data_IF_822191152686
#
_entry.id   IF_822191152686
#
_cell.length_a   1.000
_cell.length_b   1.000
_cell.length_c   1.000
_cell.angle_alpha   90.00
_cell.angle_beta   90.00
_cell.angle_gamma   90.00
#
_symmetry.space_group_name_H-M   'P 1'
#
loop_
_entity.id
_entity.type
_entity.pdbx_description
1 polymer ?
#
# COMPACT_ATOMS: atom_id res chain seq x y z
N UNK A 1 -15.41 1.02 -13.49
CA UNK A 1 -15.58 -0.83 -12.84
C UNK A 1 -14.10 -1.50 -12.61
N UNK A 2 -14.12 -2.22 -12.52
CA UNK A 2 -12.94 -3.47 -12.29
C UNK A 2 -13.61 -4.44 -12.51
N UNK A 3 -12.91 -5.10 -14.10
CA UNK A 3 -13.53 -6.15 -14.70
C UNK A 3 -12.91 -7.55 -14.26
N UNK A 4 -13.50 -8.31 -13.78
CA UNK A 4 -12.61 -9.70 -13.53
C UNK A 4 -11.57 -9.91 -14.26
N UNK A 5 -11.68 -9.44 -15.49
CA UNK A 5 -10.35 -10.01 -16.51
C UNK A 5 -9.05 -9.80 -16.40
N UNK A 6 -9.25 -8.56 -15.49
CA UNK A 6 -8.07 -7.60 -15.28
C UNK A 6 -7.64 -7.65 -13.92
N UNK A 7 -7.92 -8.94 -13.31
CA UNK A 7 -7.99 -9.11 -11.69
C UNK A 7 -6.21 -10.03 -11.54
N UNK A 8 -5.51 -9.17 -11.07
CA UNK A 8 -3.97 -10.00 -11.28
C UNK A 8 -3.64 -10.56 -10.02
N UNK A 9 -3.71 -10.00 -8.96
CA UNK A 9 -4.01 -10.42 -7.62
C UNK A 9 -5.56 -10.49 -7.05
N UNK A 10 -5.30 -11.43 -5.72
CA UNK A 10 -6.56 -11.81 -5.49
C UNK A 10 -5.93 -12.50 -3.64
N UNK A 11 -6.23 -11.85 -3.08
CA UNK A 11 -5.61 -12.02 -1.39
C UNK A 11 -6.76 -12.45 -0.92
N UNK A 12 -6.81 -13.99 -0.52
CA UNK A 12 -8.16 -14.69 -0.04
C UNK A 12 -7.76 -15.27 1.92
N UNK A 13 -8.87 -14.36 2.76
CA UNK A 13 -8.56 -15.03 3.90
C UNK A 13 -7.16 -14.69 4.76
N UNK A 14 -6.20 -13.98 4.19
CA UNK A 14 -4.76 -13.38 4.49
C UNK A 14 -4.93 -13.81 6.24
N UNK A 15 -4.38 -14.16 7.15
CA UNK A 15 -4.09 -13.77 8.29
C UNK A 15 -2.51 -13.95 8.83
N UNK A 16 -2.24 -13.51 9.58
CA UNK A 16 -0.84 -13.54 10.22
C UNK A 16 -0.19 -13.58 11.38
N UNK A 17 -0.70 -14.03 12.57
CA UNK A 17 0.03 -14.26 13.99
C UNK A 17 1.29 -14.43 13.78
N UNK A 18 1.53 -13.50 14.57
CA UNK A 18 3.48 -13.54 15.45
C UNK A 18 3.04 -13.75 17.19
N UNK A 19 4.20 -14.80 17.25
CA UNK A 19 4.29 -15.29 18.71
C UNK A 19 4.66 -13.85 19.06
N UNK A 20 4.41 -14.07 21.04
CA UNK A 20 4.57 -12.12 21.47
C UNK A 20 4.90 -13.18 23.01
N UNK A 21 5.59 -12.11 23.95
CA UNK A 21 5.83 -12.29 25.15
C UNK A 21 4.81 -12.79 25.97
N UNK A 22 4.77 -14.00 26.99
CA UNK A 22 3.31 -14.39 27.97
C UNK A 22 2.74 -15.45 27.01
N UNK A 23 3.46 -16.03 26.07
CA UNK A 23 1.91 -17.33 25.59
C UNK A 23 0.83 -16.22 24.87
N UNK A 24 0.70 -15.00 24.30
CA UNK A 24 -0.05 -13.92 23.59
C UNK A 24 0.39 -14.39 22.10
N UNK A 25 -0.88 -13.98 21.27
CA UNK A 25 -0.74 -13.69 19.80
C UNK A 25 -1.17 -12.00 19.38
N UNK A 26 -0.01 -11.97 18.64
CA UNK A 26 0.07 -10.69 17.77
C UNK A 26 -0.42 -11.05 16.69
N UNK A 27 -1.94 -10.53 16.24
CA UNK A 27 -2.46 -10.56 14.85
C UNK A 27 -2.23 -8.96 14.24
N UNK A 28 -1.39 -9.00 13.18
CA UNK A 28 -0.83 -8.53 12.09
C UNK A 28 -1.88 -8.41 11.19
N UNK A 29 -2.75 -8.95 10.89
CA UNK A 29 -3.08 -8.89 9.23
C UNK A 29 -4.60 -10.40 10.36
N UNK A 30 -5.83 -10.04 9.14
CA UNK A 30 -6.83 -10.74 10.29
C UNK A 30 -7.71 -10.93 9.07
N UNK A 31 -7.50 -11.96 8.59
CA UNK A 31 -8.99 -12.54 7.62
C UNK A 31 -8.86 -11.50 6.05
N UNK A 32 -7.73 -11.01 5.86
CA UNK A 32 -8.26 -9.82 5.09
C UNK A 32 -8.30 -10.43 3.43
N UNK A 33 -9.18 -10.03 2.96
CA UNK A 33 -9.33 -9.88 1.90
C UNK A 33 -9.70 -8.69 0.57
N UNK A 34 -8.41 -9.22 -0.40
CA UNK A 34 -8.21 -7.73 -1.08
C UNK A 34 -7.84 -8.34 -2.07
N UNK A 35 -7.73 -7.15 -3.86
CA UNK A 35 -8.02 -7.68 -4.98
C UNK A 35 -7.18 -6.88 -5.77
N UNK A 36 -6.32 -6.93 -6.72
CA UNK A 36 -5.42 -5.57 -7.40
C UNK A 36 -5.80 -6.33 -8.74
N UNK A 37 -6.07 -4.94 -9.36
CA UNK A 37 -6.18 -5.32 -11.44
C UNK A 37 -5.65 -3.97 -12.17
N UNK A 38 -5.21 -5.20 -13.09
CA UNK A 38 -4.19 -4.39 -14.27
C UNK A 38 -4.36 -3.05 -14.41
N UNK A 39 -3.79 -1.87 -14.34
CA UNK A 39 -4.19 -0.79 -14.52
C UNK A 39 -4.66 0.29 -13.35
N UNK A 40 -4.52 -0.27 -12.50
CA UNK A 40 -5.33 0.12 -11.64
C UNK A 40 -4.34 0.61 -10.18
N UNK A 41 -4.89 1.06 -9.29
CA UNK A 41 -4.36 1.16 -8.00
C UNK A 41 -5.33 0.83 -6.88
N UNK A 42 -4.72 0.15 -6.08
CA UNK A 42 -4.99 -0.35 -4.85
C UNK A 42 -4.77 0.65 -3.49
N UNK A 43 -5.05 1.73 -3.11
CA UNK A 43 -4.40 2.29 -2.18
C UNK A 43 -4.92 1.74 -0.46
N UNK A 44 -4.03 1.62 0.60
CA UNK A 44 -4.27 0.92 1.32
C UNK A 44 -3.68 2.11 2.59
N UNK A 45 -4.84 2.80 3.24
CA UNK A 45 -4.55 3.45 4.76
C UNK A 45 -4.38 3.08 6.32
N UNK A 46 -4.17 3.75 6.83
CA UNK A 46 -4.21 3.31 8.09
C UNK A 46 -3.46 3.74 9.07
N UNK A 47 -3.94 3.79 10.30
CA UNK A 47 -2.29 4.04 11.01
C UNK A 47 -1.19 3.51 11.35
N UNK A 48 -0.14 3.68 12.02
CA UNK A 48 1.29 3.41 11.70
C UNK A 48 0.70 2.00 12.85
N UNK A 49 1.66 1.00 12.78
CA UNK A 49 1.61 -0.67 13.05
C UNK A 49 -0.17 -1.00 12.89
N UNK A 50 -0.88 -0.87 12.31
CA UNK A 50 -2.12 -1.36 12.12
C UNK A 50 -1.94 -2.81 11.13
N UNK A 51 -0.84 -3.09 10.14
CA UNK A 51 -0.89 -4.07 9.49
C UNK A 51 -0.42 -4.28 8.06
N UNK A 52 -0.32 -2.78 7.52
CA UNK A 52 -0.27 -2.55 6.23
C UNK A 52 0.80 -2.90 5.34
N UNK A 53 2.15 -2.83 5.74
CA UNK A 53 3.48 -3.06 4.96
C UNK A 53 3.62 -4.94 5.35
N UNK A 54 3.00 -5.44 6.59
CA UNK A 54 2.95 -6.76 6.74
C UNK A 54 2.03 -7.57 5.98
N UNK A 55 1.02 -6.95 5.21
CA UNK A 55 0.25 -7.27 4.21
C UNK A 55 0.59 -7.14 3.12
N UNK A 56 1.28 -6.29 2.78
CA UNK A 56 2.04 -5.79 1.39
C UNK A 56 3.12 -6.78 0.86
N UNK A 57 3.60 -7.35 2.14
CA UNK A 57 5.12 -8.10 2.11
C UNK A 57 4.68 -9.00 1.57
N UNK A 58 3.23 -10.13 2.07
CA UNK A 58 3.13 -11.42 1.49
C UNK A 58 2.20 -11.14 -0.26
N UNK A 59 1.98 -10.00 -0.52
CA UNK A 59 1.78 -9.49 -1.99
C UNK A 59 2.35 -10.00 -2.88
N UNK A 60 4.38 -9.18 -2.07
CA UNK A 60 5.78 -9.57 -2.39
C UNK A 60 6.73 -10.78 -2.33
N UNK A 61 5.66 -11.36 -1.68
CA UNK A 61 6.20 -13.05 -1.60
C UNK A 61 8.02 -12.58 -0.60
N UNK A 62 7.13 -11.83 -0.29
CA UNK A 62 9.10 -11.42 0.99
C UNK A 62 8.75 -11.75 2.87
N UNK A 63 6.89 -12.02 2.76
CA UNK A 63 6.66 -13.00 4.20
C UNK A 63 5.55 -14.18 3.57
N UNK A 64 5.10 -14.59 4.39
CA UNK A 64 4.47 -15.67 4.24
C UNK A 64 3.21 -15.74 5.47
N UNK A 65 1.90 -15.70 4.93
CA UNK A 65 0.74 -15.65 5.40
C UNK A 65 0.68 -16.74 6.48
N UNK A 66 -0.12 -16.73 7.77
CA UNK A 66 -0.01 -18.04 8.45
C UNK A 66 -1.35 -18.86 8.17
N UNK A 67 -2.50 -18.16 7.82
CA UNK A 67 -3.88 -18.74 6.78
C UNK A 67 -3.83 -17.78 5.59
N UNK A 68 -4.56 -18.29 4.45
CA UNK A 68 -5.04 -17.95 3.35
C UNK A 68 -4.82 -17.91 2.47
N UNK A 69 -4.75 -17.43 1.11
CA UNK A 69 -3.68 -17.69 0.20
C UNK A 69 -3.99 -16.42 -0.70
N UNK A 70 -2.57 -16.12 -1.81
CA UNK A 70 -2.76 -15.35 -2.59
C UNK A 70 -2.48 -16.03 -3.65
N UNK A 71 -3.42 -15.28 -4.92
CA UNK A 71 -3.63 -15.87 -6.16
C UNK A 71 -2.69 -14.89 -6.72
N UNK A 72 -2.26 -14.92 -7.90
CA UNK A 72 -1.10 -13.85 -8.96
C UNK A 72 -1.95 -15.15 -10.63
N UNK A 73 -2.53 -14.20 -10.98
CA UNK A 73 -3.23 -14.75 -12.51
C UNK A 73 -3.72 -15.96 -12.25
N UNK A 74 -4.43 -16.06 -11.32
CA UNK A 74 -5.24 -17.34 -10.56
C UNK A 74 -4.47 -18.22 -10.08
N UNK A 75 -2.84 -18.15 -9.87
CA UNK A 75 -1.75 -19.63 -9.23
C UNK A 75 -1.84 -18.65 -7.83
N UNK A 76 -2.43 -19.89 -6.78
CA UNK A 76 -1.53 -19.50 -6.15
C UNK A 76 0.16 -19.26 -5.71
N UNK A 77 0.65 -18.36 -5.04
CA UNK A 77 1.83 -17.74 -4.63
C UNK A 77 2.44 -18.08 -3.81
N UNK A 78 1.31 -18.33 -2.49
CA UNK A 78 2.18 -18.56 -1.31
C UNK A 78 2.80 -19.65 -0.98
N UNK A 79 2.78 -20.78 -1.55
CA UNK A 79 3.39 -22.14 -2.08
C UNK A 79 4.76 -22.42 -2.66
N UNK A 80 4.94 -21.09 -3.54
CA UNK A 80 6.34 -21.16 -4.49
C UNK A 80 7.46 -21.13 -3.31
N UNK A 81 8.70 -21.44 -3.90
CA UNK A 81 9.91 -22.08 -3.64
C UNK A 81 10.92 -21.97 -4.36
N UNK A 82 11.89 -21.75 -3.52
CA UNK A 82 13.35 -21.98 -4.54
C UNK A 82 13.15 -21.14 -5.76
N UNK A 83 13.67 -21.54 -7.18
CA UNK A 83 13.75 -20.98 -8.58
C UNK A 83 12.29 -20.31 -8.27
N UNK A 84 11.36 -21.26 -8.75
CA UNK A 84 9.83 -20.55 -8.51
C UNK A 84 9.54 -19.75 -8.45
N UNK A 85 9.96 -19.66 -7.20
CA UNK A 85 9.52 -18.03 -6.31
C UNK A 85 10.37 -17.32 -6.58
N UNK A 86 11.90 -17.23 -6.81
CA UNK A 86 12.83 -16.27 -7.53
C UNK A 86 12.40 -15.99 -8.86
N UNK A 87 11.75 -16.78 -9.94
CA UNK A 87 10.89 -16.64 -11.26
C UNK A 87 9.91 -15.33 -11.23
N UNK A 88 9.16 -15.94 -10.00
CA UNK A 88 7.85 -15.27 -9.57
C UNK A 88 7.73 -13.75 -9.61
N UNK A 89 9.20 -13.26 -8.68
CA UNK A 89 9.23 -11.83 -7.98
C UNK A 89 10.08 -11.27 -9.33
N UNK A 90 10.16 -11.59 -10.49
CA UNK A 90 10.63 -10.48 -11.21
C UNK A 90 8.90 -10.07 -11.90
N UNK A 91 7.87 -10.90 -11.53
CA UNK A 91 6.52 -9.81 -11.90
C UNK A 91 6.12 -9.21 -11.24
N UNK A 92 6.14 -9.47 -9.85
CA UNK A 92 6.23 -8.28 -9.01
C UNK A 92 7.20 -7.51 -8.24
N UNK A 93 7.11 -6.16 -8.27
CA UNK A 93 8.39 -5.65 -7.65
C UNK A 93 7.78 -4.27 -6.45
N UNK A 94 8.97 -3.89 -6.03
CA UNK A 94 8.41 -3.08 -4.63
C UNK A 94 9.55 -2.02 -4.47
N UNK A 95 8.86 -0.98 -4.04
CA UNK A 95 9.83 0.20 -3.83
C UNK A 95 9.43 0.62 -2.08
N UNK A 96 10.20 0.67 -1.49
CA UNK A 96 10.72 0.97 -0.12
C UNK A 96 10.32 2.35 -0.17
N UNK A 97 10.03 3.03 1.63
CA UNK A 97 10.07 3.79 1.92
C UNK A 97 11.40 4.56 2.31
N UNK A 98 12.27 3.82 2.19
CA UNK A 98 13.61 4.90 2.14
C UNK A 98 14.49 4.04 1.25
N UNK A 99 14.96 4.56 0.21
CA UNK A 99 15.73 3.80 -0.98
C UNK A 99 17.21 3.54 -0.54
N UNK A 100 17.37 4.11 0.25
CA UNK A 100 18.70 4.36 1.06
C UNK A 100 19.37 3.04 1.15
N UNK A 101 18.34 2.26 2.24
CA UNK A 101 18.59 1.40 2.64
C UNK A 101 18.70 0.06 1.68
N UNK A 102 17.92 0.42 0.71
CA UNK A 102 17.61 -0.38 -0.19
C UNK A 102 18.99 -0.56 -1.06
N UNK A 103 19.76 0.16 -1.35
CA UNK A 103 21.18 0.20 -2.48
C UNK A 103 22.32 0.43 -1.35
N UNK A 104 23.29 -0.76 -2.39
CA UNK A 104 24.47 -0.62 -2.22
C UNK A 104 25.54 0.57 -2.43
N UNK A 105 25.82 1.34 -1.11
CA UNK A 105 26.27 3.06 -1.17
C UNK A 105 27.38 2.52 -2.30
N UNK A 106 28.15 1.50 -2.68
CA UNK A 106 29.25 0.85 -3.27
C UNK A 106 29.19 1.26 -4.43
N UNK A 107 28.08 1.07 -5.47
CA UNK A 107 27.57 0.65 -6.54
C UNK A 107 26.98 1.98 -6.81
N UNK A 108 27.36 1.88 -8.53
CA UNK A 108 27.21 3.23 -9.25
C UNK A 108 25.39 2.98 -9.96
N UNK A 109 25.03 4.12 -9.48
CA UNK A 109 23.44 3.98 -10.23
C UNK A 109 22.78 3.09 -11.64
N UNK A 110 23.97 3.09 -12.41
CA UNK A 110 23.54 2.13 -13.82
C UNK A 110 23.67 0.44 -12.82
N UNK A 111 24.41 0.14 -12.19
CA UNK A 111 24.89 -1.08 -11.48
C UNK A 111 23.28 -1.34 -10.52
N UNK A 112 23.36 -0.64 -9.60
CA UNK A 112 21.69 -0.71 -8.76
C UNK A 112 20.72 -0.58 -9.79
N UNK A 113 20.22 0.04 -10.64
CA UNK A 113 19.40 -0.21 -11.88
C UNK A 113 19.20 -1.28 -12.84
N UNK A 114 20.87 -1.83 -12.99
CA UNK A 114 20.84 -3.22 -13.91
C UNK A 114 21.02 -4.51 -13.06
N UNK A 115 21.03 -4.63 -11.64
CA UNK A 115 21.47 -5.83 -10.94
C UNK A 115 20.05 -6.70 -11.68
N UNK A 116 19.29 -6.31 -11.09
CA UNK A 116 17.78 -7.29 -11.47
C UNK A 116 17.64 -8.11 -13.02
N UNK A 117 18.41 -7.36 -14.12
CA UNK A 117 18.15 -8.09 -15.08
C UNK A 117 19.66 -8.49 -15.40
N UNK A 118 20.50 -8.43 -14.35
CA UNK A 118 21.78 -9.02 -14.48
C UNK A 118 21.22 -10.66 -13.56
N UNK A 119 20.57 -10.37 -12.79
CA UNK A 119 20.46 -11.65 -11.96
C UNK A 119 19.31 -12.34 -12.75
N UNK A 120 18.99 -12.16 -13.42
CA UNK A 120 17.87 -12.74 -14.45
C UNK A 120 17.77 -13.02 -15.70
N UNK A 121 19.29 -13.13 -16.15
CA UNK A 121 20.42 -12.94 -17.11
C UNK A 121 19.49 -12.07 -18.46
N UNK A 122 18.87 -11.36 -18.20
CA UNK A 122 18.36 -10.70 -19.13
C UNK A 122 18.98 -9.23 -20.30
N UNK A 123 20.47 -9.37 -19.54
CA UNK A 123 21.27 -8.48 -20.29
C UNK A 123 22.54 -9.30 -20.12
N UNK A 124 23.60 -8.66 -21.19
CA UNK A 124 25.18 -8.71 -20.90
C UNK A 124 25.58 -7.57 -20.27
N UNK A 125 26.78 -7.88 -19.54
CA UNK A 125 27.15 -7.03 -18.72
C UNK A 125 27.26 -5.47 -19.93
N UNK A 126 27.74 -5.86 -20.99
CA UNK A 126 28.35 -4.46 -21.63
C UNK A 126 27.37 -3.60 -22.16
N UNK A 127 25.62 -4.47 -21.79
CA UNK A 127 24.53 -3.68 -21.98
C UNK A 127 24.24 -2.83 -21.24
N UNK A 128 24.64 -2.27 -20.02
CA UNK A 128 24.17 -1.71 -18.86
C UNK A 128 24.44 -0.23 -18.95
N UNK A 129 25.18 0.30 -19.47
CA UNK A 129 25.46 1.49 -19.48
C UNK A 129 23.83 2.15 -20.64
N UNK A 130 23.72 1.53 -21.40
CA UNK A 130 22.76 2.07 -22.51
C UNK A 130 21.47 2.13 -21.64
N UNK A 131 21.15 0.50 -20.99
CA UNK A 131 19.77 0.18 -20.39
C UNK A 131 19.61 1.26 -19.02
N UNK A 132 20.87 1.29 -18.44
CA UNK A 132 20.59 2.63 -17.16
C UNK A 132 20.38 3.82 -17.71
N UNK A 133 21.08 4.22 -18.85
CA UNK A 133 20.40 5.90 -19.19
C UNK A 133 18.90 5.56 -20.01
N UNK A 134 18.44 4.51 -20.66
CA UNK A 134 16.98 4.53 -20.94
C UNK A 134 16.51 4.64 -19.39
N UNK A 135 16.46 3.73 -18.48
CA UNK A 135 15.32 4.05 -17.31
C UNK A 135 15.50 4.81 -16.50
N UNK A 136 16.71 5.78 -16.82
CA UNK A 136 17.25 6.85 -15.96
C UNK A 136 15.89 8.39 -17.00
N UNK A 137 16.11 8.12 -17.92
CA UNK A 137 15.35 8.72 -19.15
C UNK A 137 13.51 8.65 -18.80
N UNK A 138 13.18 7.42 -18.72
CA UNK A 138 11.75 7.23 -17.73
C UNK A 138 11.69 7.56 -16.72
N UNK A 139 12.12 7.93 -15.80
CA UNK A 139 11.91 8.20 -14.89
C UNK A 139 12.08 9.77 -14.34
N UNK A 140 12.66 10.34 -15.81
CA UNK A 140 12.39 12.26 -15.83
C UNK A 140 13.93 12.38 -14.79
N UNK A 141 15.10 11.43 -15.33
CA UNK A 141 16.81 11.60 -14.56
C UNK A 141 17.45 12.06 -15.75
N UNK A 142 18.81 12.33 -15.68
CA UNK A 142 19.22 12.64 -17.09
C UNK A 142 20.12 11.74 -16.77
N UNK A 143 20.78 11.03 -18.12
CA UNK A 143 21.39 9.84 -18.49
C UNK A 143 23.01 9.48 -17.70
N UNK A 144 23.34 10.80 -17.73
CA UNK A 144 24.58 10.92 -17.17
C UNK A 144 24.68 10.48 -15.42
N UNK A 145 23.58 10.54 -14.54
CA UNK A 145 23.22 9.91 -13.63
C UNK A 145 23.63 8.73 -13.23
N UNK A 146 23.49 7.76 -14.63
CA UNK A 146 24.08 6.31 -14.57
C UNK A 146 25.62 6.24 -13.80
N UNK A 147 26.41 7.27 -13.82
CA UNK A 147 27.96 7.07 -13.27
C UNK A 147 27.89 7.46 -12.00
N UNK A 148 27.17 8.39 -11.08
CA UNK A 148 27.28 8.71 -10.04
C UNK A 148 26.26 7.76 -9.30
N UNK A 149 26.69 7.83 -7.94
CA UNK A 149 26.39 6.84 -6.65
C UNK A 149 25.46 7.32 -5.77
N UNK A 150 24.61 6.78 -4.98
CA UNK A 150 23.39 7.07 -4.52
C UNK A 150 23.88 8.23 -3.68
N UNK A 151 24.68 8.44 -2.81
CA UNK A 151 25.24 9.63 -1.86
C UNK A 151 25.52 11.17 -2.54
N UNK A 152 25.71 10.81 -4.01
CA UNK A 152 25.82 12.16 -4.68
C UNK A 152 24.57 12.55 -5.30
N UNK A 153 23.06 12.16 -4.81
CA UNK A 153 22.07 12.85 -5.18
C UNK A 153 20.85 13.08 -3.90
N UNK A 154 20.15 13.46 -4.21
CA UNK A 154 19.21 14.14 -3.61
C UNK A 154 18.00 12.70 -3.10
N UNK A 155 17.00 13.46 -2.07
CA UNK A 155 16.04 11.94 -1.79
C UNK A 155 15.05 11.61 -2.90
N UNK A 156 15.07 12.50 -3.45
CA UNK A 156 13.76 12.69 -4.64
C UNK A 156 14.56 11.82 -5.92
N UNK A 157 15.71 12.22 -5.98
CA UNK A 157 16.91 11.77 -7.15
C UNK A 157 16.26 9.81 -6.77
N UNK A 158 17.27 10.01 -5.82
CA UNK A 158 17.01 8.96 -5.15
C UNK A 158 15.75 7.54 -5.00
N UNK A 159 14.79 8.73 -4.89
CA UNK A 159 13.29 7.61 -5.08
C UNK A 159 12.98 7.16 -6.54
N UNK A 160 13.16 8.13 -7.72
CA UNK A 160 13.38 7.46 -9.17
C UNK A 160 14.35 6.98 -9.71
N UNK A 161 15.31 6.45 -9.15
CA UNK A 161 16.12 5.51 -9.30
C UNK A 161 15.57 4.26 -8.68
N UNK A 162 15.13 4.34 -7.81
CA UNK A 162 14.43 3.07 -6.60
C UNK A 162 13.06 2.57 -7.64
N UNK A 163 12.48 3.36 -8.41
CA UNK A 163 11.29 3.84 -9.46
C UNK A 163 12.03 2.79 -10.71
N UNK A 164 12.94 2.97 -11.05
CA UNK A 164 13.58 3.04 -12.39
C UNK A 164 14.14 1.27 -12.24
N UNK A 165 14.91 1.04 -11.33
CA UNK A 165 14.90 -0.11 -10.77
C UNK A 165 13.95 -1.47 -11.02
N UNK A 166 13.04 -0.81 -9.87
CA UNK A 166 11.69 -1.81 -10.18
C UNK A 166 10.79 -1.68 -11.55
N UNK A 167 11.03 -0.84 -12.24
CA UNK A 167 10.14 -1.32 -13.53
C UNK A 167 11.01 -2.17 -14.65
N UNK A 168 12.65 -1.95 -14.08
CA UNK A 168 13.09 -2.39 -15.64
C UNK A 168 13.25 -3.90 -15.53
N UNK A 169 12.50 -4.69 -14.92
CA UNK A 169 12.19 -6.10 -15.11
C UNK A 169 10.93 -6.17 -15.72
N UNK A 170 10.16 -4.89 -16.28
CA UNK A 170 8.71 -4.76 -16.81
C UNK A 170 7.94 -5.77 -15.91
N UNK A 171 7.53 -4.93 -14.62
CA UNK A 171 6.73 -5.77 -14.04
C UNK A 171 5.12 -5.89 -13.95
N UNK A 172 4.71 -6.88 -13.44
CA UNK A 172 2.74 -6.90 -13.38
C UNK A 172 2.23 -6.15 -12.70
N UNK A 173 2.96 -6.09 -11.48
CA UNK A 173 2.61 -5.27 -10.38
C UNK A 173 3.90 -4.47 -9.62
N UNK A 174 3.38 -3.27 -8.96
CA UNK A 174 4.65 -2.58 -8.10
C UNK A 174 3.95 -2.50 -6.96
N UNK A 175 4.29 -2.52 -5.74
CA UNK A 175 3.94 -2.25 -4.30
C UNK A 175 4.64 -0.66 -3.78
N UNK A 176 4.12 -0.18 -3.76
CA UNK A 176 4.90 1.32 -2.90
C UNK A 176 4.69 1.31 -1.72
N UNK A 177 5.36 0.84 -0.40
CA UNK A 177 5.44 1.49 0.82
C UNK A 177 6.14 2.49 1.19
N UNK A 178 4.80 3.84 1.91
CA UNK A 178 5.49 4.65 1.86
C UNK A 178 6.54 5.60 1.09
N UNK A 179 6.38 5.19 0.18
CA UNK A 179 7.34 5.51 -1.17
C UNK A 179 7.10 7.17 -1.27
N UNK A 180 7.02 7.70 -0.78
CA UNK A 180 6.80 8.81 -0.58
C UNK A 180 6.66 10.31 0.44
N UNK A 181 6.48 9.18 1.86
CA UNK A 181 6.89 9.96 2.53
C UNK A 181 7.97 10.64 3.73
N UNK A 182 9.09 10.73 2.70
CA UNK A 182 10.02 11.27 3.36
C UNK A 182 10.45 12.18 2.30
N UNK A 183 9.17 12.80 1.54
CA UNK A 183 9.67 13.70 0.68
C UNK A 183 8.72 15.20 0.99
N UNK A 184 9.55 15.83 0.00
CA UNK A 184 8.67 17.42 0.38
C UNK A 184 7.75 17.58 -1.01
N UNK A 185 6.73 18.37 -0.02
CA UNK A 185 5.11 18.09 -1.04
C UNK A 185 5.74 18.16 -2.76
N UNK A 186 6.22 18.99 -3.14
CA UNK A 186 6.77 19.45 -4.34
C UNK A 186 7.24 18.36 -5.03
N UNK A 187 7.82 17.47 -4.58
CA UNK A 187 8.56 16.29 -4.98
C UNK A 187 7.86 15.03 -4.76
N UNK A 188 7.40 14.97 -4.15
CA UNK A 188 6.03 14.27 -3.40
C UNK A 188 5.08 14.07 -5.24
N UNK A 189 4.71 15.18 -5.37
CA UNK A 189 3.79 15.37 -6.54
C UNK A 189 4.39 14.96 -7.60
N UNK A 190 5.25 15.33 -8.13
CA UNK A 190 6.59 14.76 -9.27
C UNK A 190 6.55 13.37 -9.66
N UNK A 191 6.47 12.71 -8.05
CA UNK A 191 6.74 11.19 -8.05
C UNK A 191 5.22 10.24 -8.17
N UNK A 192 4.24 10.79 -7.91
CA UNK A 192 2.93 10.76 -7.94
C UNK A 192 2.65 10.77 -9.76
N UNK A 193 2.90 11.90 -10.52
CA UNK A 193 2.59 12.13 -12.04
C UNK A 193 3.36 11.07 -12.36
N UNK A 194 5.17 11.06 -12.27
CA UNK A 194 5.52 9.42 -13.02
C UNK A 194 4.73 8.35 -12.78
N UNK A 195 4.48 7.82 -11.26
CA UNK A 195 3.93 6.66 -11.32
C UNK A 195 2.49 6.36 -12.02
N UNK A 196 1.66 7.76 -12.17
CA UNK A 196 0.37 7.69 -13.19
C UNK A 196 0.57 7.49 -14.36
N UNK A 197 1.60 8.02 -14.65
CA UNK A 197 2.27 7.50 -16.28
C UNK A 197 2.70 6.71 -16.80
N UNK A 198 3.89 5.88 -15.46
CA UNK A 198 4.36 4.42 -15.66
C UNK A 198 3.08 2.97 -15.59
N UNK A 199 2.26 3.69 -14.96
CA UNK A 199 0.91 2.85 -14.86
C UNK A 199 0.07 2.90 -16.22
N UNK A 200 -0.12 3.79 -16.08
CA UNK A 200 -0.99 4.20 -17.36
C UNK A 200 -0.53 3.00 -18.75
N UNK A 201 0.64 3.76 -19.18
CA UNK A 201 1.52 3.67 -20.17
C UNK A 201 1.59 1.84 -20.24
N UNK A 202 2.10 1.15 -19.07
CA UNK A 202 2.93 0.01 -19.03
C UNK A 202 1.93 -1.05 -18.27
N UNK A 203 0.53 -0.69 -18.15
CA UNK A 203 -0.78 -0.80 -17.62
C UNK A 203 -0.64 -2.16 -16.46
N UNK A 204 0.32 -1.20 -15.56
CA UNK A 204 0.87 -1.95 -14.37
C UNK A 204 -0.28 -2.25 -13.18
N UNK A 205 -0.32 -2.59 -12.30
CA UNK A 205 -1.34 -3.01 -11.15
C UNK A 205 -0.04 -2.21 -9.88
N UNK A 206 -0.86 -1.35 -9.28
CA UNK A 206 -0.35 -0.26 -7.89
C UNK A 206 -0.77 -0.89 -6.56
N UNK A 207 -0.02 -1.55 -5.81
CA UNK A 207 -0.42 -1.37 -4.39
C UNK A 207 0.12 -0.37 -3.52
N UNK A 208 -0.81 1.18 -3.89
CA UNK A 208 -0.09 1.79 -2.91
C UNK A 208 -0.20 1.94 -1.06
N UNK A 209 0.69 2.30 -0.45
CA UNK A 209 0.66 2.50 1.03
C UNK A 209 0.91 3.73 1.34
N UNK A 210 0.04 4.80 2.01
CA UNK A 210 0.27 6.17 2.62
C UNK A 210 -0.48 6.13 3.82
N UNK A 211 -0.07 6.36 4.83
CA UNK A 211 -0.55 7.31 6.20
C UNK A 211 -1.55 8.55 5.38
N UNK A 212 -1.37 9.43 4.50
CA UNK A 212 -2.34 10.35 4.12
C UNK A 212 -3.18 9.70 3.16
N UNK A 213 -4.42 9.90 3.73
CA UNK A 213 -5.66 9.45 2.79
C UNK A 213 -6.11 10.21 1.76
N UNK A 214 -5.81 11.76 1.97
CA UNK A 214 -5.74 12.99 0.92
C UNK A 214 -4.84 12.57 -0.25
N UNK A 215 -3.68 11.92 -0.24
CA UNK A 215 -2.93 11.99 -0.84
C UNK A 215 -3.32 10.32 -1.54
N UNK A 216 -3.58 9.80 -0.73
CA UNK A 216 -4.14 8.60 -1.48
C UNK A 216 -5.30 8.57 -2.23
N UNK A 217 -6.28 9.08 -1.72
CA UNK A 217 -7.47 10.01 -2.76
C UNK A 217 -7.05 10.08 -4.46
N UNK A 218 -6.13 10.64 -4.40
CA UNK A 218 -5.51 11.84 -5.62
C UNK A 218 -4.92 9.99 -7.08
N UNK A 219 -4.48 9.58 -6.26
CA UNK A 219 -3.90 8.19 -7.11
C UNK A 219 -4.79 6.87 -6.96
N UNK A 220 -5.14 6.40 -6.15
CA UNK A 220 -6.26 5.33 -6.02
C UNK A 220 -7.49 5.12 -7.01
N UNK A 221 -7.61 4.03 -6.97
CA UNK A 221 -8.95 3.57 -7.88
C UNK A 221 -10.07 3.01 -7.10
N UNK A 222 -9.55 2.58 -6.48
CA UNK A 222 -10.29 1.87 -4.80
C UNK A 222 -9.15 1.88 -3.44
N UNK A 223 -9.74 2.49 -2.66
CA UNK A 223 -9.21 2.61 -1.06
C UNK A 223 -9.72 1.38 0.09
N UNK A 224 -8.60 1.04 0.54
CA UNK A 224 -8.85 -0.03 1.56
C UNK A 224 -8.34 0.33 3.10
N UNK A 225 -9.23 0.81 4.18
CA UNK A 225 -8.91 1.49 5.16
C UNK A 225 -8.83 0.31 6.74
N UNK A 226 -7.51 0.44 6.73
CA UNK A 226 -7.18 -1.13 7.63
C UNK A 226 -6.86 -0.18 9.43
N UNK A 227 -7.26 -1.47 10.35
CA UNK A 227 -7.07 -0.85 11.52
C UNK A 227 -7.33 -2.08 12.38
N UNK A 228 -6.11 -2.26 13.28
CA UNK A 228 -5.60 -3.27 13.85
C UNK A 228 -5.51 -4.72 13.47
N UNK A 229 -5.01 -4.49 12.31
CA UNK A 229 -5.12 -6.21 11.21
C UNK A 229 -6.29 -6.17 10.40
N UNK A 230 -7.48 -5.44 10.26
CA UNK A 230 -8.57 -5.43 9.67
C UNK A 230 -9.31 -4.66 8.55
N UNK A 231 -9.55 -5.08 7.82
CA UNK A 231 -9.73 -3.89 6.75
C UNK A 231 -11.59 -3.96 7.33
N UNK A 232 -11.73 -2.26 7.54
CA UNK A 232 -12.77 -1.68 7.93
C UNK A 232 -13.61 -1.42 6.97
N UNK A 233 -13.01 -0.95 5.82
CA UNK A 233 -13.65 -0.06 4.95
C UNK A 233 -12.91 -0.40 3.33
N UNK A 234 -13.94 -0.43 2.58
CA UNK A 234 -13.12 -0.84 1.20
C UNK A 234 -14.37 -0.15 0.12
N UNK A 235 -13.75 0.53 -0.54
CA UNK A 235 -14.96 1.96 -1.67
C UNK A 235 -14.15 2.35 -2.82
N UNK A 236 -14.84 2.73 -3.62
CA UNK A 236 -13.93 3.72 -4.52
C UNK A 236 -13.18 5.05 -4.26
N UNK A 237 -12.23 5.06 -4.92
CA UNK A 237 -11.53 6.65 -4.30
C UNK A 237 -12.59 7.62 -4.65
N UNK A 238 -13.22 7.73 -5.56
CA UNK A 238 -14.03 8.92 -5.81
C UNK A 238 -15.16 8.99 -4.85
N UNK A 239 -15.42 7.93 -3.86
CA UNK A 239 -16.64 8.65 -2.44
C UNK A 239 -16.08 9.04 -1.65
N UNK A 240 -14.59 9.35 -1.18
CA UNK A 240 -13.94 9.72 -0.51
C UNK A 240 -14.07 11.46 -0.90
N UNK A 241 -14.66 12.50 0.01
CA UNK A 241 -14.98 12.02 1.76
C UNK A 241 -16.49 11.98 1.90
N UNK A 242 -17.18 12.27 0.72
CA UNK A 242 -18.47 11.80 1.30
C UNK A 242 -19.87 10.83 1.63
N UNK A 243 -19.11 9.72 1.47
CA UNK A 243 -19.68 8.73 1.61
C UNK A 243 -18.65 7.48 2.14
N UNK A 244 -17.88 8.12 3.19
CA UNK A 244 -17.00 7.31 4.09
C UNK A 244 -18.32 6.58 5.17
N UNK A 245 -18.35 5.49 5.29
CA UNK A 245 -19.39 4.81 6.42
C UNK A 245 -18.78 4.49 7.54
N UNK A 246 -17.76 4.09 7.63
CA UNK A 246 -16.99 3.75 8.83
C UNK A 246 -16.66 4.54 10.07
N UNK A 247 -16.72 5.15 11.07
CA UNK A 247 -16.11 6.02 12.20
C UNK A 247 -14.90 6.38 12.09
N UNK A 248 -14.21 5.46 11.84
CA UNK A 248 -12.55 5.63 11.68
C UNK A 248 -11.85 6.33 10.22
N UNK A 249 -12.74 5.85 9.34
CA UNK A 249 -12.42 6.21 8.03
C UNK A 249 -12.65 8.23 8.00
N UNK A 250 -14.65 8.59 8.42
CA UNK A 250 -14.81 9.92 9.03
C UNK A 250 -13.40 10.16 9.64
N UNK A 251 -13.28 10.12 10.60
CA UNK A 251 -12.08 10.65 12.07
C UNK A 251 -10.52 10.70 11.23
N UNK A 252 -10.36 9.71 10.21
CA UNK A 252 -9.17 10.04 9.83
C UNK A 252 -9.18 11.02 7.91
N UNK A 253 -10.75 11.27 7.96
CA UNK A 253 -10.94 12.49 6.90
C UNK A 253 -11.14 13.69 8.00
N UNK A 254 -11.15 13.84 8.98
CA UNK A 254 -10.88 14.68 9.84
C UNK A 254 -9.66 15.15 10.17
N UNK A 255 -8.78 14.39 10.50
CA UNK A 255 -7.51 14.64 10.75
C UNK A 255 -6.79 15.10 9.37
N UNK A 256 -7.32 15.21 7.93
CA UNK A 256 -6.67 15.54 6.84
C UNK A 256 -6.51 17.45 7.00
N UNK A 257 -5.66 18.08 7.35
CA UNK A 257 -5.21 19.04 7.21
C UNK A 257 -5.90 19.91 5.79
N UNK A 258 -6.70 20.66 5.55
CA UNK A 258 -7.48 21.05 4.26
C UNK A 258 -6.60 22.84 4.69
N UNK A 259 -5.95 23.24 3.20
CA UNK A 259 -5.59 24.95 3.54
C UNK A 259 -6.64 25.71 3.70
N UNK A 260 -8.03 25.50 3.48
CA UNK A 260 -9.12 26.53 4.07
C UNK A 260 -9.39 25.98 5.31
N UNK A 261 -8.64 25.42 6.13
CA UNK A 261 -8.90 24.80 7.42
C UNK A 261 -9.31 25.88 8.23
N UNK A 262 -9.91 26.48 8.73
CA UNK A 262 -10.37 27.15 9.97
C UNK A 262 -9.86 27.02 11.29
N UNK A 263 -8.46 27.79 11.24
CA UNK A 263 -7.52 27.33 12.67
C UNK A 263 -8.21 27.51 13.87
N UNK A 264 -9.13 28.49 14.21
CA UNK A 264 -10.22 29.13 15.19
C UNK A 264 -10.68 27.80 15.74
N UNK A 265 -10.92 26.49 15.08
CA UNK A 265 -12.12 25.57 15.44
C UNK A 265 -11.00 25.04 16.11
N UNK A 266 -11.05 23.82 16.91
CA UNK A 266 -10.56 22.47 17.89
C UNK A 266 -10.03 21.98 16.68
N UNK A 267 -9.25 21.60 16.41
CA UNK A 267 -8.81 19.66 15.48
C UNK A 267 -9.35 19.14 15.87
N UNK A 268 -9.93 18.35 14.96
CA UNK A 268 -10.64 17.14 15.93
C UNK A 268 -10.06 15.93 15.37
N UNK A 269 -9.07 15.47 16.35
CA UNK A 269 -8.24 14.32 15.89
C UNK A 269 -8.95 13.27 16.27
N UNK A 270 -8.39 11.99 16.35
CA UNK A 270 -8.92 10.85 16.57
C UNK A 270 -8.66 10.69 18.28
N UNK A 271 -9.87 10.93 18.79
CA UNK A 271 -9.57 10.56 20.89
C UNK A 271 -9.06 9.36 20.86
N UNK A 272 -8.31 8.98 22.18
CA UNK A 272 -8.17 8.44 22.54
C UNK A 272 -6.81 7.51 21.93
N UNK A 273 -5.92 6.74 22.89
CA UNK A 273 -4.72 5.66 22.27
C UNK A 273 -5.18 5.00 21.29
N UNK A 274 -4.31 4.15 20.41
CA UNK A 274 -4.62 2.88 19.66
C UNK A 274 -3.96 1.82 20.85
N UNK A 275 -5.57 1.32 21.01
CA UNK A 275 -4.68 -0.14 21.70
C UNK A 275 -3.95 -1.09 20.99
N UNK A 276 -3.01 -1.89 22.53
CA UNK A 276 -2.22 -2.66 21.81
C UNK A 276 -2.69 -3.73 21.01
N UNK A 277 -1.81 -3.87 20.18
CA UNK A 277 -2.47 -5.46 18.58
C UNK A 277 -2.48 -6.53 19.69
N UNK A 278 -2.07 -6.50 21.39
CA UNK A 278 -1.76 -7.50 21.74
C UNK A 278 -3.07 -8.12 22.70
N UNK A 279 -3.66 -6.82 22.66
CA UNK A 279 -5.37 -6.71 23.26
C UNK A 279 -6.28 -6.41 22.53
N UNK A 280 -6.57 -6.75 20.94
CA UNK A 280 -7.62 -5.98 20.40
C UNK A 280 -9.47 -6.80 21.10
N UNK A 281 -9.59 -5.75 21.37
CA UNK A 281 -11.08 -5.95 21.63
C UNK A 281 -12.22 -6.91 21.19
N UNK A 282 -13.21 -8.58 21.32
CA UNK A 282 -13.55 -9.32 21.14
C UNK A 282 -13.81 -8.75 19.84
N UNK A 283 -15.33 -7.22 19.92
CA UNK A 283 -16.02 -7.24 19.19
C UNK A 283 -15.18 -6.12 18.12
N UNK A 284 -16.30 -5.17 18.01
CA UNK A 284 -15.63 -4.29 16.70
C UNK A 284 -13.98 -3.28 17.44
N UNK A 285 -13.18 -3.76 16.56
CA UNK A 285 -11.63 -3.10 17.01
C UNK A 285 -11.55 -1.96 17.17
N UNK A 286 -12.50 -0.77 16.85
CA UNK A 286 -12.14 0.48 16.89
C UNK A 286 -13.38 0.86 18.14
N UNK A 287 -13.65 0.08 18.74
CA UNK A 287 -15.09 0.17 19.96
C UNK A 287 -14.76 1.16 21.24
N UNK A 288 -13.42 1.01 21.37
CA UNK A 288 -12.93 2.02 22.56
C UNK A 288 -12.57 3.74 22.01
N UNK A 289 -12.55 3.69 20.83
CA UNK A 289 -12.36 5.39 20.09
C UNK A 289 -13.82 5.69 19.40
N UNK A 290 -14.74 4.80 19.07
CA UNK A 290 -15.94 5.40 18.94
C UNK A 290 -16.97 5.99 19.14
N UNK A 291 -17.19 7.34 18.64
CA UNK A 291 -18.33 8.17 19.54
C UNK A 291 -19.60 7.01 19.31
N UNK A 292 -20.10 6.67 18.79
CA UNK A 292 -21.22 5.65 18.15
C UNK A 292 -20.90 4.31 18.52
N UNK A 293 -20.03 4.29 20.06
CA UNK A 293 -20.00 2.64 20.07
C UNK A 293 -21.75 2.61 20.72
N UNK A 294 -21.79 1.41 20.76
CA UNK A 294 -23.10 0.68 21.43
C UNK A 294 -22.60 -0.93 21.70
N UNK A 295 -23.43 -1.25 22.62
CA UNK A 295 -23.37 -2.95 23.28
C UNK A 295 -22.86 -4.15 22.19
N UNK A 296 -23.64 -4.11 20.97
CA UNK A 296 -23.28 -4.86 20.19
C UNK A 296 -22.19 -4.78 19.68
N UNK A 297 -21.33 -3.47 19.79
CA UNK A 297 -19.75 -3.67 18.86
C UNK A 297 -19.20 -4.21 20.08
N UNK A 298 -19.34 -4.18 21.34
CA UNK A 298 -18.39 -4.34 22.24
C UNK A 298 -18.29 -6.06 22.54
N UNK A 299 -19.41 -7.00 21.79
CA UNK A 299 -19.88 -8.56 21.53
C UNK A 299 -19.50 -9.01 20.38
N UNK A 300 -20.03 -8.32 19.20
CA UNK A 300 -20.06 -9.09 18.47
C UNK A 300 -19.04 -7.96 17.11
N UNK A 301 -18.35 -8.80 16.59
CA UNK A 301 -16.76 -8.25 15.27
C UNK A 301 -17.79 -8.23 14.16
N UNK A 302 -18.26 -6.75 13.77
CA UNK A 302 -18.66 -6.46 12.39
C UNK A 302 -18.02 -7.33 11.48
N UNK A 303 -18.75 -7.94 10.63
CA UNK A 303 -17.90 -8.18 9.22
C UNK A 303 -17.94 -6.93 7.92
N UNK A 304 -17.49 -7.06 6.98
CA UNK A 304 -17.24 -6.17 6.04
C UNK A 304 -18.47 -6.77 4.53
N UNK A 305 -19.30 -6.09 4.87
CA UNK A 305 -20.51 -5.94 3.79
C UNK A 305 -20.78 -4.82 3.24
N UNK A 306 -21.34 -5.06 2.00
CA UNK A 306 -21.36 -3.83 0.44
C UNK A 306 -22.68 -3.42 1.13
N UNK A 307 -22.61 -1.82 0.85
CA UNK A 307 -23.56 -0.98 1.10
C UNK A 307 -23.80 0.15 -0.37
N UNK A 308 -22.88 -0.16 -0.53
CA UNK A 308 -23.62 0.39 -2.24
C UNK A 308 -22.49 -0.36 -2.88
N UNK A 309 -22.46 -0.48 -4.17
CA UNK A 309 -21.46 -1.10 -5.31
C UNK A 309 -20.29 -0.72 -5.46
N UNK A 310 -19.48 -1.81 -4.57
CA UNK A 310 -17.64 -1.92 -4.87
C UNK A 310 -17.72 -0.91 -3.38
N UNK A 311 -18.57 -0.70 -2.54
CA UNK A 311 -18.50 -0.17 -1.46
C UNK A 311 -18.55 -0.72 -0.07
N UNK A 312 -17.97 -1.49 0.74
CA UNK A 312 -17.81 -1.93 1.72
C UNK A 312 -17.61 -2.08 3.06
N UNK A 313 -18.36 -1.73 3.61
CA UNK A 313 -17.96 -1.20 5.65
C UNK A 313 -18.21 -2.29 6.69
N UNK A 314 -17.43 -2.27 7.69
CA UNK A 314 -17.17 -3.37 8.52
C UNK A 314 -17.66 -2.54 9.77
N UNK A 315 -19.44 -2.28 9.87
CA UNK A 315 -19.94 -1.17 10.97
C UNK A 315 -21.23 -1.48 10.97
N UNK A 316 -21.61 -1.77 12.20
CA UNK A 316 -22.87 -2.75 12.63
C UNK A 316 -24.17 -1.20 12.55
N UNK A 317 -23.90 -0.35 11.91
CA UNK A 317 -24.49 0.87 12.72
C UNK A 317 -24.43 2.13 11.03
N UNK A 318 -23.18 1.72 10.29
CA UNK A 318 -23.03 2.62 9.37
C UNK A 318 -24.37 3.40 8.67
N UNK A 319 -25.35 2.83 8.34
CA UNK A 319 -26.55 4.06 7.80
C UNK A 319 -27.13 4.49 8.69
N UNK A 320 -27.21 3.94 9.56
CA UNK A 320 -27.53 5.60 10.73
C UNK A 320 -26.70 6.47 11.48
N UNK A 321 -25.47 6.22 11.36
CA UNK A 321 -24.61 7.36 11.35
C UNK A 321 -24.57 8.34 10.29
N UNK A 322 -24.98 8.07 8.95
CA UNK A 322 -24.83 8.41 7.76
C UNK A 322 -26.14 9.53 8.13
N UNK A 323 -26.96 9.21 8.36
CA UNK A 323 -28.35 9.85 8.78
C UNK A 323 -28.65 11.17 9.82
N UNK A 324 -27.74 10.75 10.92
CA UNK A 324 -27.16 11.45 11.71
C UNK A 324 -26.57 12.75 11.93
N UNK A 325 -25.67 12.30 10.63
CA UNK A 325 -25.02 13.68 9.86
C UNK A 325 -25.33 14.60 8.91
N UNK A 326 -26.68 14.36 8.39
CA UNK A 326 -27.55 15.04 7.34
C UNK A 326 -28.65 15.96 8.38
#
# INVERSE_FOLDING_TARGET
MFDEKDLIIDARHITRRFPAAGGKELTACNDINLQLYRGKTLGLVGESGCGKSTFMRFLVSLDKPTEGEILFNGKDITKLKGEELRLHRQHIQMVFQDPTNSFNPKMKIRDIICEPLLNFKKIRPSEKDAVARKYLEMVDLPGDFADRYPHNMSGGQRQRVAIARAIVLDPEVIIMDEATSALDVSVQKNIIELILKLQKEKNIAIGFICHDIGLVRSVAHQIAVMYLGNIVELMPAEDLPQKAGHPYTQALMKSVFDINMDFSKKIESIEGEVPSPLDVPPGCPFQNRCEYCREKCKTDRPLLKEIYPGHKVACHFCQQIGEMEK
#
